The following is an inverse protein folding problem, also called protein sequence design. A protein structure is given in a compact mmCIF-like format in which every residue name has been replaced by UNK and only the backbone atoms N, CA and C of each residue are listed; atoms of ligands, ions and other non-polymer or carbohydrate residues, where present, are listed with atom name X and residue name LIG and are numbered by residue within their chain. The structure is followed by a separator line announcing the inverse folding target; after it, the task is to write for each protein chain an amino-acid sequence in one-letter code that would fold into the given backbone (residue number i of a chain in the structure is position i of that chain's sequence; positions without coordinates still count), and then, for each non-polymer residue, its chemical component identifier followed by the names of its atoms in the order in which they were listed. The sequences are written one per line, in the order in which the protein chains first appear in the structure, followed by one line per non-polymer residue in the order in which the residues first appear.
data_IF_568544360416
#
_entry.id   IF_568544360416
#
_cell.length_a   1.000
_cell.length_b   1.000
_cell.length_c   1.000
_cell.angle_alpha   90.00
_cell.angle_beta   90.00
_cell.angle_gamma   90.00
#
_symmetry.space_group_name_H-M   'P 1'
#
loop_
_entity.id
_entity.type
_entity.pdbx_description
1 polymer ?
#
# COMPACT_ATOMS: atom_id res chain seq x y z
N UNK A 1 2.71 -0.45 -21.61
CA UNK A 1 4.56 -1.18 -21.48
C UNK A 1 4.44 -2.79 -22.49
N UNK A 2 5.94 -2.65 -22.72
CA UNK A 2 6.35 -4.56 -22.89
C UNK A 2 6.05 -5.25 -22.50
N UNK A 3 5.89 -6.74 -22.85
CA UNK A 3 6.19 -7.98 -21.80
C UNK A 3 7.65 -7.81 -21.52
N UNK A 4 7.48 -8.37 -20.08
CA UNK A 4 8.85 -8.61 -18.90
C UNK A 4 9.91 -9.25 -19.86
N UNK A 5 10.94 -8.40 -19.97
CA UNK A 5 12.42 -8.95 -20.14
C UNK A 5 12.68 -9.65 -19.30
N UNK A 6 12.75 -11.13 -18.48
CA UNK A 6 13.78 -10.88 -17.39
C UNK A 6 15.46 -11.27 -17.16
N UNK A 7 15.57 -10.97 -18.48
CA UNK A 7 17.57 -10.56 -18.46
C UNK A 7 17.76 -9.04 -18.88
N UNK A 8 16.64 -8.43 -18.70
CA UNK A 8 16.89 -6.90 -18.82
C UNK A 8 16.38 -6.65 -17.47
N UNK A 9 15.21 -6.75 -16.71
CA UNK A 9 14.81 -6.64 -15.65
C UNK A 9 14.99 -7.51 -14.46
N UNK A 10 16.59 -6.85 -13.68
CA UNK A 10 16.75 -7.39 -12.80
C UNK A 10 16.89 -6.43 -11.62
N UNK A 11 16.88 -6.77 -10.48
CA UNK A 11 16.98 -6.25 -8.95
C UNK A 11 18.39 -5.62 -8.79
N UNK A 12 18.17 -4.84 -8.04
CA UNK A 12 17.52 -3.82 -7.26
C UNK A 12 16.83 -3.20 -7.88
N UNK A 13 16.82 -2.99 -9.46
CA UNK A 13 16.18 -1.52 -9.96
C UNK A 13 14.89 -2.31 -10.47
N UNK A 14 14.91 -3.39 -10.74
CA UNK A 14 13.34 -4.04 -11.50
C UNK A 14 13.90 -5.77 -11.37
N UNK A 15 11.85 -5.58 -11.29
CA UNK A 15 11.64 -7.06 -11.20
C UNK A 15 9.99 -7.24 -11.53
N UNK A 16 9.98 -8.39 -12.36
CA UNK A 16 8.81 -8.24 -13.38
C UNK A 16 7.71 -8.89 -12.45
N UNK A 17 6.62 -8.75 -12.61
CA UNK A 17 5.09 -9.07 -11.97
C UNK A 17 4.84 -10.27 -12.07
N UNK A 18 5.34 -11.23 -11.20
CA UNK A 18 4.46 -12.88 -10.79
C UNK A 18 4.13 -13.40 -9.63
N UNK A 19 4.59 -14.65 -9.57
CA UNK A 19 4.98 -15.58 -7.94
C UNK A 19 6.12 -15.67 -8.36
N UNK A 20 7.06 -15.80 -8.91
CA UNK A 20 8.60 -16.32 -9.26
C UNK A 20 9.08 -15.65 -7.33
N UNK A 21 9.50 -16.15 -6.92
CA UNK A 21 10.72 -15.94 -5.54
C UNK A 21 11.89 -14.69 -6.69
N UNK A 22 12.00 -13.85 -5.70
CA UNK A 22 12.77 -12.90 -5.69
C UNK A 22 14.33 -13.85 -5.52
N UNK A 23 15.38 -13.55 -7.18
CA UNK A 23 16.27 -14.41 -6.66
C UNK A 23 16.50 -15.66 -6.55
N UNK A 24 14.93 -16.66 -6.70
CA UNK A 24 14.77 -17.94 -6.66
C UNK A 24 15.32 -18.43 -5.73
N UNK A 25 15.39 -17.57 -4.61
CA UNK A 25 15.26 -18.23 -3.19
C UNK A 25 14.61 -19.53 -2.31
N UNK A 26 15.18 -20.58 -1.66
CA UNK A 26 14.00 -21.91 -1.33
C UNK A 26 12.90 -21.07 -0.27
N UNK A 27 11.91 -21.05 -0.72
CA UNK A 27 10.74 -20.52 0.25
C UNK A 27 11.20 -20.73 1.94
N UNK A 28 11.75 -21.76 2.21
CA UNK A 28 12.07 -22.40 3.30
C UNK A 28 13.17 -21.54 4.20
N UNK A 29 13.66 -20.46 3.59
CA UNK A 29 15.01 -19.68 3.92
C UNK A 29 14.29 -18.14 3.73
N UNK A 30 13.19 -17.46 3.36
CA UNK A 30 12.21 -16.52 3.52
C UNK A 30 11.65 -16.19 4.00
N UNK A 31 12.33 -14.75 4.87
CA UNK A 31 11.54 -14.26 6.17
C UNK A 31 9.46 -14.12 5.14
N UNK A 32 8.48 -15.11 5.98
CA UNK A 32 7.40 -14.57 6.08
C UNK A 32 7.39 -12.61 6.41
N UNK A 33 6.90 -11.78 5.95
CA UNK A 33 7.14 -10.51 5.66
C UNK A 33 5.61 -10.45 5.86
N UNK A 34 5.38 -9.35 7.00
CA UNK A 34 3.78 -8.75 7.20
C UNK A 34 3.52 -7.72 7.30
N UNK A 35 2.97 -6.97 6.15
CA UNK A 35 2.60 -5.15 5.93
C UNK A 35 1.22 -5.16 6.58
N UNK A 36 1.42 -4.58 7.89
CA UNK A 36 -0.10 -4.35 8.74
C UNK A 36 0.15 -2.57 8.47
N UNK A 37 -0.89 -2.52 7.96
CA UNK A 37 -1.19 -1.24 7.55
C UNK A 37 -2.83 -0.65 8.11
N UNK A 38 -2.71 0.22 8.09
CA UNK A 38 -4.25 1.35 8.46
C UNK A 38 -4.45 2.50 8.08
N UNK A 39 -5.51 2.40 7.28
CA UNK A 39 -5.64 3.63 6.22
C UNK A 39 -6.13 4.75 6.64
N UNK A 40 -6.95 6.09 6.46
CA UNK A 40 -7.63 7.21 7.07
C UNK A 40 -6.69 7.96 8.11
N UNK A 41 -7.32 8.94 8.53
CA UNK A 41 -7.09 9.69 9.55
C UNK A 41 -6.72 9.09 10.48
N UNK A 42 -5.17 9.56 11.60
CA UNK A 42 -4.29 9.60 12.59
C UNK A 42 -5.88 10.11 13.56
N UNK A 43 -6.14 9.97 14.56
CA UNK A 43 -6.89 10.90 15.33
C UNK A 43 -6.57 10.16 17.02
N UNK A 44 -7.55 11.26 17.97
CA UNK A 44 -7.42 10.63 19.29
C UNK A 44 -8.22 9.60 19.44
N UNK A 45 -9.29 8.93 18.95
CA UNK A 45 -10.00 8.13 18.93
C UNK A 45 -9.05 6.50 18.42
N UNK A 46 -8.60 6.50 17.92
CA UNK A 46 -7.72 5.29 17.09
C UNK A 46 -6.11 5.28 17.80
N UNK A 47 -6.11 6.44 17.68
CA UNK A 47 -4.23 6.42 18.20
C UNK A 47 -4.07 5.52 19.79
N UNK A 48 -4.89 5.45 20.63
CA UNK A 48 -4.53 4.77 21.84
C UNK A 48 -4.68 3.16 21.48
N UNK A 49 -5.34 2.60 20.80
CA UNK A 49 -5.58 1.55 19.95
C UNK A 49 -4.09 0.96 19.28
N UNK A 50 -3.53 1.67 18.25
CA UNK A 50 -2.09 1.36 17.77
C UNK A 50 -0.93 1.65 18.81
N UNK A 51 -1.18 2.42 20.04
CA UNK A 51 0.14 2.29 20.98
C UNK A 51 -0.07 0.35 21.60
N UNK A 52 -1.03 0.70 21.70
CA UNK A 52 -1.81 -0.80 22.57
C UNK A 52 -0.82 -1.95 21.91
N UNK A 53 -1.34 -1.83 20.49
CA UNK A 53 -1.09 -3.16 19.20
C UNK A 53 0.57 -3.15 19.24
N UNK A 54 1.20 -2.00 18.89
CA UNK A 54 2.52 -1.92 18.16
C UNK A 54 3.75 -1.78 18.86
N UNK A 55 3.66 -1.01 20.52
CA UNK A 55 4.63 -0.85 21.19
C UNK A 55 5.54 -2.00 22.32
N UNK A 56 4.72 -2.93 22.17
CA UNK A 56 4.94 -3.78 23.29
C UNK A 56 5.55 -5.43 22.16
N UNK A 57 5.12 -5.30 21.16
CA UNK A 57 5.17 -6.28 20.03
C UNK A 57 6.81 -6.54 19.48
N UNK A 58 7.25 -7.61 19.36
CA UNK A 58 9.02 -7.49 19.04
C UNK A 58 8.79 -8.49 17.64
N UNK A 59 9.42 -8.27 16.55
CA UNK A 59 10.25 -9.40 15.28
C UNK A 59 11.28 -10.38 15.59
N UNK A 60 11.61 -11.37 15.32
CA UNK A 60 12.50 -12.23 15.89
C UNK A 60 13.69 -11.38 16.12
N UNK A 61 14.35 -10.52 15.36
CA UNK A 61 15.13 -9.94 15.45
C UNK A 61 15.55 -9.13 16.48
N UNK A 62 14.75 -8.84 17.55
CA UNK A 62 14.12 -8.01 18.66
C UNK A 62 14.01 -6.39 18.25
N UNK A 63 13.55 -6.04 17.12
CA UNK A 63 13.37 -5.09 16.70
C UNK A 63 11.83 -4.74 17.00
N UNK A 64 11.39 -3.30 17.24
CA UNK A 64 9.58 -3.85 17.41
C UNK A 64 8.89 -3.71 16.09
N UNK A 65 7.70 -4.27 16.25
CA UNK A 65 7.18 -4.22 14.88
C UNK A 65 6.63 -2.98 14.38
N UNK A 66 6.83 -2.38 12.85
CA UNK A 66 6.80 -1.42 12.49
C UNK A 66 4.76 -1.78 11.49
N UNK A 67 4.29 -0.70 11.53
CA UNK A 67 3.36 -0.60 10.29
C UNK A 67 3.39 0.31 9.52
N UNK A 68 2.48 0.36 7.98
CA UNK A 68 2.51 1.51 7.59
C UNK A 68 0.74 2.10 7.60
N UNK A 69 0.69 3.37 7.70
CA UNK A 69 0.00 4.20 8.06
C UNK A 69 -0.21 4.83 6.68
N UNK A 70 -1.53 4.99 5.80
CA UNK A 70 -1.71 5.53 4.42
C UNK A 70 -2.73 6.26 4.76
N UNK A 71 -2.20 7.96 4.96
CA UNK A 71 -3.39 8.74 5.86
C UNK A 71 -3.62 9.78 4.84
N UNK A 72 -5.03 10.09 5.01
CA UNK A 72 -5.86 10.73 4.40
C UNK A 72 -6.00 12.57 5.36
N UNK A 73 -6.04 13.62 5.12
CA UNK A 73 -5.56 14.94 5.36
C UNK A 73 -6.61 14.77 6.75
N UNK A 74 -8.03 14.62 6.00
CA UNK A 74 -9.22 15.22 6.73
C UNK A 74 -9.52 14.57 8.31
N UNK A 75 -9.71 15.62 8.91
CA UNK A 75 -9.50 15.08 10.83
C UNK A 75 -8.40 14.55 11.05
N UNK A 76 -7.22 14.53 10.42
CA UNK A 76 -5.77 13.80 11.22
C UNK A 76 -5.29 14.65 12.47
N UNK A 77 -4.99 14.13 13.22
CA UNK A 77 -3.95 14.99 14.23
C UNK A 77 -2.53 14.80 13.95
N UNK A 78 -1.87 15.58 13.47
CA UNK A 78 -0.50 16.00 12.87
C UNK A 78 0.50 15.37 14.16
N UNK A 79 -0.62 15.83 15.19
CA UNK A 79 0.87 15.92 16.73
C UNK A 79 1.16 14.26 16.82
N UNK A 80 -0.20 13.45 16.78
CA UNK A 80 -0.18 12.17 16.61
C UNK A 80 -0.02 10.96 15.75
N UNK A 81 0.26 11.91 14.54
CA UNK A 81 0.69 11.58 13.45
C UNK A 81 1.91 11.37 13.47
N UNK A 82 2.97 12.52 14.02
CA UNK A 82 3.97 12.97 14.45
C UNK A 82 4.83 12.34 14.98
N UNK A 83 4.21 11.69 16.09
CA UNK A 83 4.45 10.45 17.23
C UNK A 83 4.71 9.48 16.37
N UNK A 84 3.57 8.32 16.03
CA UNK A 84 3.82 7.29 15.27
C UNK A 84 5.05 7.17 14.46
N UNK A 85 5.43 8.74 13.87
CA UNK A 85 6.35 8.76 12.24
C UNK A 85 7.99 9.00 13.30
N UNK A 86 7.96 9.06 14.73
CA UNK A 86 9.06 8.97 15.88
C UNK A 86 9.26 8.17 15.91
N UNK A 87 8.61 7.15 16.29
CA UNK A 87 8.18 5.56 17.01
C UNK A 87 8.36 5.08 16.01
N UNK A 88 9.15 5.49 14.66
CA UNK A 88 9.89 5.03 12.98
C UNK A 88 8.28 3.80 12.44
N UNK A 89 7.25 4.11 12.63
CA UNK A 89 6.58 3.53 11.81
C UNK A 89 6.19 4.35 10.20
N UNK A 90 5.85 3.44 9.37
CA UNK A 90 5.90 4.11 7.81
C UNK A 90 4.93 5.14 7.48
N UNK A 91 4.75 5.99 7.63
CA UNK A 91 3.45 7.29 7.07
C UNK A 91 3.86 7.45 5.40
N UNK A 92 2.61 6.91 4.97
CA UNK A 92 2.42 6.54 3.77
C UNK A 92 1.23 8.03 3.09
N UNK A 93 0.80 7.87 1.53
CA UNK A 93 0.02 9.14 1.51
C UNK A 93 -1.23 8.12 1.10
N UNK A 94 -2.64 8.56 1.13
CA UNK A 94 -3.72 8.28 1.23
C UNK A 94 -4.79 10.05 0.85
N UNK A 95 -3.98 10.56 -0.12
CA UNK A 95 -5.07 11.78 -0.39
C UNK A 95 -5.34 12.74 0.14
N UNK A 96 -5.27 14.01 0.10
CA UNK A 96 -5.71 14.92 0.59
C UNK A 96 -7.03 14.91 1.18
N UNK A 97 -8.29 15.09 -0.04
CA UNK A 97 -9.83 14.88 0.14
C UNK A 97 -10.44 13.40 0.64
N UNK A 98 -9.67 12.34 0.22
CA UNK A 98 -10.30 11.28 0.21
C UNK A 98 -11.87 11.63 0.15
N UNK A 99 -12.24 12.40 -1.23
CA UNK A 99 -13.33 12.11 -1.92
C UNK A 99 -14.59 11.45 -2.18
N UNK A 100 -15.85 12.03 -1.86
CA UNK A 100 -16.75 10.91 -2.35
C UNK A 100 -17.29 11.68 -3.90
N UNK A 101 -17.69 11.21 -4.62
CA UNK A 101 -17.70 9.77 -5.16
C UNK A 101 -16.55 8.93 -5.81
N UNK A 102 -16.70 7.47 -5.50
CA UNK A 102 -15.34 6.67 -6.72
C UNK A 102 -15.21 7.03 -7.74
N UNK A 103 -16.10 7.27 -8.22
CA UNK A 103 -16.08 7.42 -9.88
C UNK A 103 -15.23 8.57 -10.21
N UNK A 104 -15.17 10.14 -9.46
CA UNK A 104 -14.13 10.81 -9.64
C UNK A 104 -12.38 10.72 -9.74
N UNK A 105 -12.31 9.75 -8.56
CA UNK A 105 -10.75 9.14 -8.76
C UNK A 105 -10.75 8.41 -10.13
N UNK A 106 -11.87 7.45 -10.23
CA UNK A 106 -11.73 6.71 -11.77
C UNK A 106 -11.31 7.48 -13.07
N UNK A 107 -11.63 9.24 -12.85
CA UNK A 107 -11.55 9.83 -14.01
C UNK A 107 -10.75 10.71 -14.24
N UNK A 108 -9.80 11.07 -12.84
CA UNK A 108 -9.06 11.83 -12.23
C UNK A 108 -7.74 12.48 -13.47
N UNK A 109 -7.54 13.18 -13.69
CA UNK A 109 -6.92 13.67 -14.98
C UNK A 109 -5.67 14.04 -13.66
N UNK A 110 -4.12 14.04 -14.53
CA UNK A 110 -3.22 13.92 -13.93
C UNK A 110 -3.00 14.97 -12.76
N UNK A 111 -3.48 16.01 -13.24
CA UNK A 111 -3.45 17.24 -12.70
C UNK A 111 -4.46 16.67 -11.32
N UNK A 112 -5.16 16.79 -11.48
CA UNK A 112 -6.24 15.97 -10.05
C UNK A 112 -5.37 15.16 -9.06
N UNK A 113 -5.16 13.89 -9.48
CA UNK A 113 -4.11 13.30 -9.02
C UNK A 113 -2.97 13.44 -8.40
N UNK A 114 -2.17 14.60 -9.37
CA UNK A 114 -0.87 15.29 -8.85
C UNK A 114 -1.54 16.32 -7.44
N UNK A 115 -2.75 16.98 -7.79
CA UNK A 115 -3.21 18.11 -6.53
C UNK A 115 -3.33 17.02 -5.04
N UNK A 116 -4.25 16.06 -5.19
CA UNK A 116 -4.10 14.95 -4.31
C UNK A 116 -3.08 14.43 -3.26
N UNK A 117 -2.00 13.71 -4.06
CA UNK A 117 -1.14 13.25 -4.06
C UNK A 117 -0.08 14.02 -3.62
N UNK A 118 0.32 15.04 -4.46
CA UNK A 118 1.94 16.00 -4.44
C UNK A 118 1.34 16.53 -3.08
N UNK A 119 -0.05 16.88 -2.66
CA UNK A 119 -0.52 18.02 -2.14
C UNK A 119 0.04 17.26 -0.54
N UNK A 120 -0.62 16.13 -0.45
CA UNK A 120 -1.11 15.66 0.82
C UNK A 120 0.69 15.30 1.09
N UNK A 121 1.42 14.33 0.35
CA UNK A 121 2.76 14.85 0.48
C UNK A 121 3.70 16.09 1.52
N UNK A 122 3.11 17.28 1.00
CA UNK A 122 3.57 18.59 1.33
C UNK A 122 2.96 18.58 2.65
N UNK A 123 1.57 18.43 2.97
CA UNK A 123 0.78 18.18 4.15
C UNK A 123 1.35 17.50 5.40
N UNK A 124 1.83 16.18 4.74
CA UNK A 124 2.57 15.47 6.16
C UNK A 124 3.87 15.80 6.39
N UNK A 125 4.56 16.35 5.35
CA UNK A 125 5.41 17.57 5.71
C UNK A 125 5.54 18.62 6.57
N UNK A 126 4.42 19.27 6.47
CA UNK A 126 5.13 20.92 6.94
C UNK A 126 3.76 20.45 8.55
N UNK A 127 2.96 19.88 8.64
CA UNK A 127 2.43 19.59 9.49
C UNK A 127 2.55 18.42 9.91
N UNK A 128 3.15 17.50 10.10
CA UNK A 128 3.02 15.95 10.37
C UNK A 128 5.10 16.12 10.86
N UNK A 129 5.61 17.11 10.32
CA UNK A 129 6.97 16.79 10.64
C UNK A 129 7.78 15.54 10.04
N UNK A 130 7.18 15.46 8.74
CA UNK A 130 7.73 13.82 8.54
C UNK A 130 8.24 14.21 7.48
N UNK A 131 9.59 13.63 6.91
CA UNK A 131 10.51 14.11 6.14
C UNK A 131 9.85 13.77 4.60
N UNK A 132 10.12 14.60 3.86
CA UNK A 132 9.48 14.63 2.47
C UNK A 132 10.24 13.18 1.57
N UNK A 133 11.25 12.87 1.99
CA UNK A 133 11.88 11.86 1.62
C UNK A 133 11.55 10.45 1.87
N UNK A 134 11.11 10.35 3.11
CA UNK A 134 10.46 9.50 3.81
C UNK A 134 8.86 9.11 3.78
N UNK A 135 8.11 9.67 3.01
CA UNK A 135 6.85 9.64 2.60
C UNK A 135 6.68 8.90 1.13
N UNK A 136 6.98 7.43 0.84
CA UNK A 136 7.22 6.97 0.13
C UNK A 136 6.88 5.79 -0.82
N UNK A 137 5.18 5.33 -0.07
CA UNK A 137 4.31 4.44 -0.23
C UNK A 137 3.20 5.18 -0.52
N UNK A 138 1.88 5.03 -1.49
CA UNK A 138 1.06 5.71 -1.94
C UNK A 138 -0.77 4.77 -1.62
N UNK A 139 -1.58 4.55 -1.37
CA UNK A 139 -2.90 4.32 -1.42
C UNK A 139 -3.87 4.86 -1.91
N UNK A 140 -4.51 4.61 -3.09
CA UNK A 140 -5.73 5.31 -3.85
C UNK A 140 -6.96 5.17 -2.57
N UNK A 141 -7.36 6.05 -2.20
CA UNK A 141 -9.23 6.14 -1.39
C UNK A 141 -9.83 5.21 -2.62
N UNK A 142 -10.61 4.49 -1.15
CA UNK A 142 -11.42 3.02 -1.92
C UNK A 142 -10.90 2.19 -2.66
N UNK A 143 -9.89 1.95 -3.00
CA UNK A 143 -8.61 1.15 -3.92
C UNK A 143 -8.91 1.60 -5.47
N UNK A 144 -9.78 2.63 -5.74
CA UNK A 144 -10.16 3.31 -6.95
C UNK A 144 -8.67 3.64 -7.59
N UNK A 145 -8.16 3.02 -8.54
CA UNK A 145 -6.73 3.53 -9.18
C UNK A 145 -7.49 3.92 -10.53
N UNK A 146 -5.88 4.97 -10.72
CA UNK A 146 -6.56 5.99 -12.27
C UNK A 146 -6.12 5.86 -13.12
N UNK A 147 -5.58 4.62 -13.33
CA UNK A 147 -4.82 4.16 -14.61
C UNK A 147 -3.50 5.06 -14.92
N UNK A 148 -3.11 5.02 -16.10
CA UNK A 148 -1.92 5.53 -16.38
C UNK A 148 -1.79 7.31 -15.33
N UNK A 149 -2.39 8.01 -15.64
CA UNK A 149 -2.94 9.40 -14.72
C UNK A 149 -2.17 9.12 -13.13
N UNK A 150 -2.81 8.38 -12.30
CA UNK A 150 -1.84 7.90 -11.13
C UNK A 150 -0.78 7.66 -11.22
N UNK A 151 -0.27 6.99 -11.99
CA UNK A 151 1.19 5.78 -11.52
C UNK A 151 2.21 6.83 -12.23
N UNK A 152 1.99 7.81 -13.52
CA UNK A 152 2.53 9.20 -13.53
C UNK A 152 2.33 9.68 -12.59
N UNK A 153 1.69 10.20 -11.77
CA UNK A 153 2.50 11.09 -10.58
C UNK A 153 2.90 10.69 -9.95
N UNK A 154 2.55 9.45 -9.40
CA UNK A 154 3.80 8.71 -8.57
C UNK A 154 5.18 8.44 -8.76
N UNK A 155 5.52 8.20 -10.04
CA UNK A 155 6.72 8.19 -10.88
C UNK A 155 7.32 9.23 -11.23
N UNK A 156 6.64 10.53 -11.30
CA UNK A 156 6.73 11.76 -11.76
C UNK A 156 7.68 12.71 -10.21
N UNK A 157 6.78 12.47 -9.53
CA UNK A 157 7.08 13.01 -8.05
C UNK A 157 8.08 11.93 -6.90
N UNK A 158 8.49 10.65 -7.73
CA UNK A 158 9.23 9.86 -6.74
C UNK A 158 8.77 9.17 -5.31
N UNK A 159 7.59 8.43 -5.59
CA UNK A 159 7.27 7.88 -4.63
C UNK A 159 7.47 6.23 -5.21
N UNK A 160 7.74 5.50 -4.13
CA UNK A 160 8.70 4.01 -4.10
C UNK A 160 7.58 3.39 -5.04
N UNK A 161 6.04 3.15 -3.97
CA UNK A 161 5.46 2.10 -4.19
C UNK A 161 3.77 2.93 -4.15
N UNK A 162 3.25 1.60 -5.12
CA UNK A 162 1.97 2.14 -4.84
C UNK A 162 1.20 0.88 -4.00
N UNK A 163 0.01 0.25 -3.13
CA UNK A 163 -0.24 -0.50 -2.83
C UNK A 163 -1.91 -0.54 -3.15
N UNK A 164 -2.53 -0.17 -4.13
CA UNK A 164 -3.59 0.23 -4.15
C UNK A 164 -4.45 -0.82 -5.26
N UNK A 165 -3.62 -2.01 -5.90
CA UNK A 165 -4.06 -2.64 -7.02
C UNK A 165 -4.54 -4.30 -6.13
N UNK A 166 -5.33 -4.79 -5.92
CA UNK A 166 -5.95 -5.79 -5.33
C UNK A 166 -5.72 -7.36 -6.34
N UNK A 167 -5.89 -8.46 -5.89
CA UNK A 167 -5.18 -9.12 -6.94
C UNK A 167 -6.10 -10.73 -6.54
N UNK A 168 -6.76 -11.42 -7.88
CA UNK A 168 -7.14 -12.72 -7.17
C UNK A 168 -6.21 -14.10 -7.20
N UNK A 169 -4.59 -13.52 -7.75
CA UNK A 169 -3.34 -14.56 -7.52
C UNK A 169 -3.30 -14.78 -5.99
N UNK A 170 -3.96 -15.66 -5.55
CA UNK A 170 -3.44 -15.56 -4.26
C UNK A 170 -2.58 -17.25 -3.50
N UNK A 171 -2.82 -18.04 -4.51
CA UNK A 171 -1.88 -19.52 -4.32
C UNK A 171 -2.17 -19.78 -6.31
N UNK A 172 0.19 -19.27 -5.90
CA UNK A 172 1.04 -18.95 -5.03
C UNK A 172 0.49 -16.98 -5.61
N UNK A 173 0.71 -16.72 -4.27
CA UNK A 173 0.27 -14.93 -3.86
C UNK A 173 1.33 -14.30 -5.11
N UNK A 174 1.17 -13.22 -5.37
CA UNK A 174 2.37 -12.28 -6.07
C UNK A 174 3.18 -11.67 -5.23
N UNK A 175 4.45 -11.71 -5.16
CA UNK A 175 5.48 -10.92 -4.95
C UNK A 175 5.20 -9.24 -5.45
N UNK A 176 5.75 -8.36 -4.61
CA UNK A 176 5.78 -6.69 -5.31
C UNK A 176 6.84 -6.90 -6.63
N UNK A 177 6.67 -6.26 -7.51
CA UNK A 177 7.34 -5.89 -8.82
C UNK A 177 7.43 -4.08 -9.58
N UNK A 178 7.65 -3.98 -9.95
CA UNK A 178 7.77 -2.95 -10.63
C UNK A 178 7.52 -2.64 -12.18
N UNK A 179 6.89 -1.43 -12.33
CA UNK A 179 6.55 -1.10 -13.66
C UNK A 179 7.06 -1.03 -14.72
N UNK A 180 8.24 -1.15 -14.94
CA UNK A 180 8.97 -1.19 -15.52
C UNK A 180 8.39 -1.79 -16.92
N UNK A 181 7.92 -2.67 -16.98
CA UNK A 181 7.35 -3.37 -18.20
C UNK A 181 5.61 -3.51 -17.59
N UNK A 182 5.14 -4.24 -18.92
CA UNK A 182 3.81 -4.08 -18.02
C UNK A 182 3.07 -5.87 -17.52
N UNK A 183 2.71 -5.46 -16.93
CA UNK A 183 2.15 -6.31 -15.06
C UNK A 183 1.10 -7.47 -15.83
N UNK A 184 1.50 -8.14 -15.64
CA UNK A 184 0.90 -9.72 -15.25
C UNK A 184 -0.26 -10.05 -14.29
N UNK A 185 -0.29 -8.44 -13.54
CA UNK A 185 -1.53 -8.76 -12.81
C UNK A 185 -2.93 -8.36 -13.37
N UNK A 186 -3.75 -9.31 -12.54
CA UNK A 186 -5.11 -9.18 -12.82
C UNK A 186 -5.71 -7.67 -12.57
N UNK A 187 -6.37 -6.95 -13.49
CA UNK A 187 -7.12 -5.69 -13.64
C UNK A 187 -8.85 -6.04 -12.48
N UNK A 188 -8.74 -5.93 -10.91
CA UNK A 188 -10.11 -6.28 -10.34
C UNK A 188 -10.77 -4.52 -10.39
N UNK A 189 -9.93 -3.81 -10.12
CA UNK A 189 -10.60 -2.09 -9.77
C UNK A 189 -10.50 -1.83 -11.29
N UNK A 190 -10.74 -1.65 -12.43
CA UNK A 190 -10.57 -0.70 -13.53
C UNK A 190 -10.21 0.86 -12.97
N UNK A 191 -10.17 1.61 -14.19
CA UNK A 191 -8.50 1.31 -14.76
C UNK A 191 -7.06 1.09 -14.04
N UNK A 192 -6.54 -0.26 -14.43
CA UNK A 192 -5.19 -0.18 -13.81
C UNK A 192 -4.15 0.52 -15.30
N UNK A 193 -2.30 0.44 -14.47
CA UNK A 193 -1.91 0.76 -15.50
C UNK A 193 -1.18 0.44 -16.51
N UNK A 194 -1.44 0.87 -18.00
CA UNK A 194 -0.62 0.10 -18.85
C UNK A 194 0.34 0.79 -19.95
N UNK A 195 1.15 1.91 -18.92
CA UNK A 195 1.55 2.79 -19.00
C UNK A 195 2.95 2.25 -18.55
N UNK A 196 4.32 2.29 -19.03
CA UNK A 196 5.36 2.05 -18.05
C UNK A 196 6.11 3.03 -17.19
N UNK A 197 6.32 2.77 -15.90
CA UNK A 197 7.08 4.02 -14.88
C UNK A 197 7.96 3.40 -13.81
N UNK A 198 9.30 2.87 -14.78
CA UNK A 198 10.60 2.53 -14.60
C UNK A 198 10.82 3.08 -12.65
N UNK A 199 11.21 1.61 -11.77
CA UNK A 199 11.84 1.84 -10.72
C UNK A 199 10.01 2.31 -10.04
N UNK A 200 8.83 2.25 -9.90
CA UNK A 200 7.92 2.50 -9.49
C UNK A 200 7.39 1.18 -9.29
N UNK A 201 7.33 0.64 -7.88
CA UNK A 201 7.01 -0.22 -7.74
C UNK A 201 5.24 -0.73 -7.44
N UNK A 202 5.02 -1.79 -7.26
CA UNK A 202 3.51 -1.97 -7.20
C UNK A 202 3.94 -3.40 -5.95
N UNK A 203 3.45 -3.16 -4.84
CA UNK A 203 3.04 -4.03 -3.40
C UNK A 203 1.38 -4.17 -4.12
N UNK A 204 1.65 -5.44 -4.69
CA UNK A 204 0.17 -6.05 -4.81
C UNK A 204 -0.40 -6.31 -3.53
N UNK A 205 -1.73 -6.15 -3.29
CA UNK A 205 -2.62 -6.54 -2.45
C UNK A 205 -3.39 -7.65 -2.77
N UNK A 206 -2.56 -8.88 -2.24
CA UNK A 206 -3.52 -10.46 -2.46
C UNK A 206 -4.78 -10.86 -1.58
N UNK A 207 -5.66 -11.28 -2.28
CA UNK A 207 -6.75 -11.09 -1.36
C UNK A 207 -7.01 -12.32 0.33
N UNK A 208 -7.47 -11.87 1.10
CA UNK A 208 -7.72 -12.68 2.22
C UNK A 208 -8.40 -13.39 1.68
N UNK A 209 -8.79 -14.70 2.38
CA UNK A 209 -9.93 -15.94 2.75
C UNK A 209 -10.63 -15.55 3.62
N UNK A 210 -11.43 -15.40 3.79
CA UNK A 210 -12.66 -15.08 4.68
C UNK A 210 -12.96 -16.68 5.20
N UNK A 211 -13.60 -16.61 6.31
CA UNK A 211 -14.46 -17.82 7.01
C UNK A 211 -15.28 -19.05 6.01
N UNK A 212 -16.29 -18.06 5.32
CA UNK A 212 -17.00 -18.24 4.38
C UNK A 212 -16.27 -18.96 3.25
N UNK A 213 -14.95 -18.32 3.03
CA UNK A 213 -14.28 -18.77 1.67
C UNK A 213 -14.85 -17.57 0.49
N UNK A 214 -15.08 -16.30 1.02
CA UNK A 214 -14.64 -14.59 0.12
C UNK A 214 -13.73 -14.20 0.01
N UNK A 215 -13.55 -13.47 -0.83
CA UNK A 215 -12.30 -12.87 -0.84
C UNK A 215 -12.54 -11.38 -0.76
N UNK A 216 -11.43 -10.61 -0.16
CA UNK A 216 -11.36 -9.33 0.55
C UNK A 216 -9.73 -8.75 0.11
N UNK A 217 -10.02 -7.68 -0.19
CA UNK A 217 -8.66 -6.61 -0.08
C UNK A 217 -8.38 -6.11 1.44
N UNK A 218 -9.45 -6.06 2.28
CA UNK A 218 -9.78 -5.25 3.69
C UNK A 218 -10.01 -6.11 3.75
N UNK A 219 -9.43 -5.98 5.80
CA UNK A 219 -10.24 -7.45 6.90
C UNK A 219 -11.26 -6.81 6.96
N UNK A 220 -11.87 -5.70 6.88
CA UNK A 220 -13.00 -5.30 7.34
C UNK A 220 -13.82 -5.44 5.94
N UNK A 221 -13.32 -5.82 4.88
CA UNK A 221 -14.08 -5.88 3.61
C UNK A 221 -14.86 -7.31 3.97
N UNK A 222 -14.01 -8.12 4.46
CA UNK A 222 -14.51 -9.58 4.76
C UNK A 222 -15.94 -9.91 5.57
N UNK A 223 -16.37 -10.98 5.63
CA UNK A 223 -17.48 -11.34 6.46
C UNK A 223 -16.84 -11.15 8.11
N UNK A 224 -17.44 -9.84 8.86
CA UNK A 224 -16.34 -9.90 10.47
C UNK A 224 -16.87 -11.20 10.98
N UNK A 225 -15.64 -11.26 11.45
CA UNK A 225 -15.95 -12.68 12.79
C UNK A 225 -16.31 -12.13 13.95
N UNK A 226 -17.41 -13.34 14.36
CA UNK A 226 -18.37 -12.58 15.99
C UNK A 226 -17.54 -12.73 16.96
N UNK A 227 -16.75 -13.72 16.61
CA UNK A 227 -15.78 -13.78 18.34
C UNK A 227 -14.55 -13.86 18.38
N UNK A 228 -13.15 -13.94 18.93
CA UNK A 228 -12.45 -13.98 18.97
C UNK A 228 -11.99 -14.81 18.75
N UNK A 229 -11.96 -16.19 18.88
CA UNK A 229 -12.05 -17.37 18.17
C UNK A 229 -11.69 -17.49 16.75
N UNK A 230 -13.00 -17.04 16.05
CA UNK A 230 -13.33 -16.75 14.81
C UNK A 230 -12.23 -15.86 14.08
N UNK A 231 -11.99 -14.79 14.98
CA UNK A 231 -10.97 -13.81 14.39
C UNK A 231 -9.29 -14.30 14.29
N UNK A 232 -8.94 -15.65 15.10
CA UNK A 232 -7.70 -16.22 14.94
C UNK A 232 -7.81 -17.28 14.18
N UNK A 233 -9.12 -17.76 13.71
CA UNK A 233 -8.76 -18.77 12.21
C UNK A 233 -8.85 -17.68 11.30
N UNK A 234 -8.97 -16.78 11.05
CA UNK A 234 -9.02 -16.11 9.70
C UNK A 234 -8.00 -15.31 9.50
N UNK A 235 -6.87 -15.29 10.56
CA UNK A 235 -5.77 -14.96 10.40
C UNK A 235 -5.00 -15.80 10.32
#
# INVERSE_FOLDING_TARGET
AEPCKPDLCKLPDCFCSGASVPNGLDPKQIPQMIMLTFDDAINMQVFPFYQTLLNDTKNPNGCNVRATFFVSHEYTDYQLLGTLYHERHEIADHTISHRTPIEWWKKATYQDWGSEIRGMRDILKEFGGVNEKDVRGFRAPFLQIGGDNQFKVLHDHSFMFDSSMPTWRTDPPLWPYTLDYSSAQDCVIPPCPSGSFPGLWEVPMVYHKGLQNESCSMIDDCNAPTNDDDVFKFL
#
